data_IF_124754422886
#
_entry.id   IF_124754422886
#
_cell.length_a   1.000
_cell.length_b   1.000
_cell.length_c   1.000
_cell.angle_alpha   90.00
_cell.angle_beta   90.00
_cell.angle_gamma   90.00
#
_symmetry.space_group_name_H-M   'P 1'
#
loop_
_entity.id
_entity.type
_entity.pdbx_description
1 polymer ?
#
# COMPACT_ATOMS: atom_id res chain seq x y z
N UNK A 1 9.63 9.11 4.21
CA UNK A 1 9.08 9.02 2.71
C UNK A 1 9.80 7.50 2.28
N UNK A 2 8.99 7.17 1.77
CA UNK A 2 9.46 5.77 0.43
C UNK A 2 8.91 5.57 -0.55
N UNK A 3 9.40 5.00 -1.57
CA UNK A 3 8.77 4.36 -3.06
C UNK A 3 8.15 2.92 -2.37
N UNK A 4 6.89 2.95 -2.68
CA UNK A 4 6.27 1.61 -3.41
C UNK A 4 6.38 0.91 -4.56
N UNK A 5 6.67 -0.44 -4.32
CA UNK A 5 6.54 -1.30 -5.40
C UNK A 5 5.26 -2.12 -5.60
N UNK A 6 4.60 -1.64 -6.82
CA UNK A 6 3.64 -2.33 -6.60
C UNK A 6 3.73 -4.11 -7.15
N UNK A 7 3.32 -5.17 -7.08
CA UNK A 7 2.92 -6.35 -7.10
C UNK A 7 1.59 -6.96 -7.39
N UNK A 8 0.56 -6.05 -6.92
CA UNK A 8 -0.53 -6.65 -7.52
C UNK A 8 -1.37 -5.42 -7.94
N UNK A 9 -1.54 -5.44 -9.39
CA UNK A 9 -2.52 -4.03 -9.79
C UNK A 9 -4.05 -4.07 -9.74
N UNK A 10 -4.37 -5.87 -9.33
CA UNK A 10 -5.91 -5.74 -9.00
C UNK A 10 -6.45 -5.39 -7.90
N UNK A 11 -5.27 -4.54 -6.98
CA UNK A 11 -5.93 -4.16 -6.23
C UNK A 11 -6.92 -2.47 -6.09
N UNK A 12 -7.83 -2.81 -5.45
CA UNK A 12 -8.64 -1.38 -6.16
C UNK A 12 -8.05 -0.53 -5.76
N UNK A 13 -7.05 0.12 -4.29
CA UNK A 13 -6.89 0.91 -3.77
C UNK A 13 -5.33 1.35 -4.82
N UNK A 14 -5.19 0.51 -5.79
CA UNK A 14 -4.22 1.15 -6.38
C UNK A 14 -4.32 1.45 -8.07
N UNK A 15 -5.30 0.70 -8.20
CA UNK A 15 -5.47 0.95 -10.09
C UNK A 15 -5.33 2.46 -10.83
N UNK A 16 -5.01 3.64 -10.67
CA UNK A 16 -4.52 4.52 -11.33
C UNK A 16 -3.38 5.45 -10.21
N UNK A 17 -2.56 4.32 -9.40
CA UNK A 17 -1.51 4.98 -8.73
C UNK A 17 -0.27 4.75 -9.62
N UNK A 18 0.68 5.34 -9.86
CA UNK A 18 1.66 5.36 -10.00
C UNK A 18 2.79 4.25 -9.45
N UNK A 19 3.52 3.20 -10.10
CA UNK A 19 4.25 2.33 -9.66
C UNK A 19 5.54 3.42 -8.80
N UNK A 20 6.45 2.83 -8.29
CA UNK A 20 7.60 4.44 -7.70
C UNK A 20 6.80 5.10 -6.51
N UNK A 21 5.55 5.67 -6.61
CA UNK A 21 4.90 6.63 -6.17
C UNK A 21 5.50 6.72 -4.82
N UNK A 22 5.91 7.95 -4.38
CA UNK A 22 6.36 8.48 -3.21
C UNK A 22 5.45 8.51 -2.25
N UNK A 23 5.39 7.72 -0.70
CA UNK A 23 4.60 8.18 0.58
C UNK A 23 4.98 7.82 2.13
N UNK A 24 4.00 8.81 2.87
CA UNK A 24 4.80 8.74 3.99
C UNK A 24 4.82 7.89 5.17
N UNK A 25 5.85 7.12 5.37
CA UNK A 25 5.97 5.82 6.49
C UNK A 25 6.71 7.04 7.72
N UNK A 26 6.51 6.26 9.04
CA UNK A 26 6.85 6.97 10.23
C UNK A 26 6.94 6.03 11.21
N UNK A 27 7.43 4.69 10.94
CA UNK A 27 7.85 3.52 11.86
C UNK A 27 9.06 2.34 12.28
N UNK A 28 9.36 2.31 13.11
CA UNK A 28 10.53 1.16 13.62
C UNK A 28 10.29 0.01 13.33
N UNK A 29 8.99 -0.42 13.67
CA UNK A 29 8.47 -2.03 13.15
C UNK A 29 7.86 -2.13 11.74
N UNK A 30 7.86 -3.64 11.34
CA UNK A 30 7.39 -3.82 10.40
C UNK A 30 6.77 -5.10 10.15
N UNK A 31 6.21 -5.65 9.36
CA UNK A 31 5.51 -7.02 9.62
C UNK A 31 6.93 -7.67 8.25
N UNK A 32 6.63 -9.09 8.50
CA UNK A 32 7.95 -9.47 7.87
C UNK A 32 7.75 -10.12 6.67
N UNK A 33 7.99 -10.52 5.21
CA UNK A 33 6.99 -10.84 3.88
C UNK A 33 7.08 -12.02 3.95
N UNK A 34 7.91 -12.71 5.06
CA UNK A 34 7.25 -14.34 5.25
C UNK A 34 6.08 -15.00 6.13
N UNK A 35 5.98 -14.16 6.96
CA UNK A 35 4.93 -13.69 7.57
C UNK A 35 3.43 -13.53 6.81
N UNK A 36 3.69 -12.73 6.07
CA UNK A 36 2.08 -12.56 5.19
C UNK A 36 2.42 -13.11 3.94
N UNK A 37 1.00 -13.61 4.04
CA UNK A 37 0.32 -14.43 2.57
C UNK A 37 0.90 -13.79 1.83
N UNK A 38 1.64 -14.82 0.12
CA UNK A 38 2.16 -13.85 -0.55
C UNK A 38 1.22 -13.47 -1.57
N UNK A 39 -0.21 -14.05 -1.68
CA UNK A 39 -0.92 -13.80 -2.59
C UNK A 39 -2.01 -12.66 -1.87
N UNK A 40 -1.37 -12.18 -0.88
CA UNK A 40 -2.16 -10.62 -0.01
C UNK A 40 -1.59 -9.70 -0.57
N UNK A 41 -0.22 -9.73 -0.86
CA UNK A 41 0.17 -8.48 -1.05
C UNK A 41 0.61 -7.78 -2.00
N UNK A 42 -0.16 -6.46 -1.99
CA UNK A 42 -0.25 -5.81 -3.19
C UNK A 42 1.09 -4.57 -3.55
N UNK A 43 1.45 -4.18 -2.66
CA UNK A 43 2.59 -3.55 -2.61
C UNK A 43 3.91 -3.77 -1.50
N UNK A 44 4.75 -3.37 -1.96
CA UNK A 44 6.19 -3.97 -1.11
C UNK A 44 6.99 -2.14 -0.94
N UNK A 45 7.80 -2.22 0.09
CA UNK A 45 8.52 -1.09 -0.12
C UNK A 45 9.83 -1.53 0.24
N UNK A 46 11.00 -1.09 -0.51
CA UNK A 46 12.52 -1.68 0.42
C UNK A 46 12.96 0.03 1.01
N UNK A 47 13.65 -0.45 2.22
CA UNK A 47 14.13 0.56 3.41
C UNK A 47 15.20 -0.07 4.25
N UNK A 48 16.58 -0.57 3.84
CA UNK A 48 17.41 -1.13 4.17
C UNK A 48 17.01 -2.61 4.02
N UNK A 49 15.58 -3.09 4.12
CA UNK A 49 14.63 -4.19 4.11
C UNK A 49 13.59 -4.59 3.21
N UNK A 50 12.97 -5.46 2.43
CA UNK A 50 11.83 -5.31 2.16
C UNK A 50 10.76 -6.14 2.74
N UNK A 51 9.85 -5.01 2.68
CA UNK A 51 7.97 -5.54 4.17
C UNK A 51 6.62 -4.80 2.81
N UNK A 52 6.25 -5.31 3.14
CA UNK A 52 4.87 -5.41 2.84
C UNK A 52 4.33 -3.82 3.31
N UNK A 53 4.16 -2.84 2.11
CA UNK A 53 3.57 -1.88 2.27
C UNK A 53 1.97 -1.17 1.94
N UNK A 54 1.40 -2.48 1.32
CA UNK A 54 -0.29 -2.60 1.09
C UNK A 54 -0.23 -3.97 0.96
N UNK A 55 -1.29 -4.47 1.61
CA UNK A 55 -1.71 -5.89 1.85
C UNK A 55 -3.25 -5.38 1.76
N UNK A 56 -3.92 -6.89 0.87
CA UNK A 56 -5.09 -7.12 1.21
C UNK A 56 -5.67 -8.42 0.67
N UNK A 57 -7.06 -8.84 1.54
CA UNK A 57 -7.75 -10.23 1.95
C UNK A 57 -9.17 -9.67 1.95
N UNK A 58 -9.93 -10.59 0.59
CA UNK A 58 -11.43 -10.27 0.59
C UNK A 58 -11.90 -8.65 0.65
N UNK A 59 -12.34 -7.83 1.78
CA UNK A 59 -12.76 -6.66 2.07
C UNK A 59 -11.67 -5.78 3.03
N UNK A 60 -10.62 -6.81 3.42
CA UNK A 60 -9.88 -6.44 4.18
C UNK A 60 -8.82 -5.31 2.93
N UNK A 61 -8.30 -4.01 3.82
CA UNK A 61 -7.22 -3.55 3.21
C UNK A 61 -6.30 -2.80 4.68
N UNK A 62 -5.18 -2.94 4.25
CA UNK A 62 -4.05 -1.68 5.08
C UNK A 62 -3.02 -1.21 4.30
N UNK A 63 -2.24 -0.47 5.15
CA UNK A 63 -1.36 0.42 3.92
C UNK A 63 -0.11 0.74 5.40
N UNK A 64 0.64 0.23 5.59
CA UNK A 64 1.94 0.66 6.45
C UNK A 64 2.31 1.91 6.39
N UNK A 65 2.13 2.81 5.23
CA UNK A 65 2.02 4.25 5.50
C UNK A 65 0.91 5.04 6.01
N UNK A 66 1.01 6.39 5.80
CA UNK A 66 0.06 7.13 6.38
C UNK A 66 -0.49 7.84 5.13
N UNK A 67 -1.48 7.01 4.45
CA UNK A 67 -2.49 7.64 3.12
C UNK A 67 -2.78 9.31 3.49
N UNK A 68 -2.87 9.60 4.42
CA UNK A 68 -3.62 10.95 4.96
C UNK A 68 -2.50 11.99 5.12
N UNK A 69 -1.39 11.32 5.26
CA UNK A 69 -0.31 12.01 5.29
C UNK A 69 0.91 12.22 3.97
N UNK A 70 0.50 11.88 2.97
CA UNK A 70 0.97 11.22 1.97
C UNK A 70 0.51 12.57 0.39
N UNK A 71 0.26 13.17 0.72
CA UNK A 71 -0.13 14.01 -0.33
C UNK A 71 -1.52 13.77 -1.48
N UNK A 72 -0.93 13.92 -3.12
CA UNK A 72 -1.85 13.81 -3.36
C UNK A 72 -2.34 12.19 -4.22
N UNK A 73 -1.00 11.80 -3.84
CA UNK A 73 -0.65 9.94 -3.84
C UNK A 73 -1.50 9.66 -2.98
N UNK A 74 -1.09 9.50 -1.46
CA UNK A 74 -1.94 9.46 -0.50
C UNK A 74 -3.73 9.96 -0.78
N UNK A 75 -4.05 10.62 -1.16
CA UNK A 75 -5.33 11.37 -1.49
C UNK A 75 -5.93 10.40 -2.42
N UNK A 76 -5.70 9.87 -3.46
CA UNK A 76 -5.99 9.12 -4.58
C UNK A 76 -6.12 7.73 -4.00
N UNK A 77 -5.39 7.18 -3.37
CA UNK A 77 -5.30 6.01 -2.88
C UNK A 77 -6.76 5.93 -1.23
N UNK A 78 -7.06 6.83 -0.91
CA UNK A 78 -8.25 7.20 -0.12
C UNK A 78 -9.62 7.00 -0.92
N UNK A 79 -9.24 7.86 -1.95
CA UNK A 79 -10.74 8.31 -3.01
C UNK A 79 -10.81 6.71 -3.95
N UNK A 80 -9.63 5.78 -3.87
CA UNK A 80 -10.20 4.64 -4.65
C UNK A 80 -10.69 3.88 -3.27
N UNK A 81 -9.99 3.78 -1.93
CA UNK A 81 -11.20 2.93 -1.46
C UNK A 81 -12.35 3.70 -0.97
N UNK A 82 -12.60 4.85 -0.98
CA UNK A 82 -14.11 5.72 -0.72
C UNK A 82 -15.06 4.77 -2.12
N UNK A 83 -14.20 4.72 -3.16
CA UNK A 83 -14.93 4.30 -4.31
C UNK A 83 -15.25 2.72 -4.30
N UNK A 84 -14.46 2.09 -3.79
CA UNK A 84 -14.67 0.63 -3.52
C UNK A 84 -15.73 0.19 -2.89
N UNK A 85 -15.85 1.19 -1.80
CA UNK A 85 -17.22 1.01 -0.76
C UNK A 85 -18.52 1.10 -0.55
N UNK A 86 -18.34 2.02 -2.30
CA UNK A 86 -19.78 2.59 -2.38
C UNK A 86 -20.20 1.65 -3.91
N UNK A 87 -19.30 1.12 -4.21
CA UNK A 87 -19.90 -0.92 -4.94
C UNK A 87 -20.84 -1.36 -4.31
#
# INVERSE_FOLDING_TARGET
WNTIKIRDYSCPLLGDVPDGSLLYFAHSYYAKMSDVEVGSIDAETLYGVVFPSIISKGSIFATQFHPEKSGEVGLKILKNFIQYIRR
#
